data_IF_082230831120
#
_entry.id   IF_082230831120
#
_cell.length_a   1.000
_cell.length_b   1.000
_cell.length_c   1.000
_cell.angle_alpha   90.00
_cell.angle_beta   90.00
_cell.angle_gamma   90.00
#
_symmetry.space_group_name_H-M   'P 1'
#
loop_
_entity.id
_entity.type
_entity.pdbx_description
1 polymer ?
#
# COMPACT_ATOMS: atom_id res chain seq x y z
N UNK A 1 21.35 -1.94 -49.73
CA UNK A 1 19.24 -1.04 -48.90
C UNK A 1 18.50 -2.70 -48.39
N UNK A 2 19.22 -2.84 -47.13
CA UNK A 2 18.14 -3.44 -46.53
C UNK A 2 16.57 -3.25 -46.56
N UNK A 3 16.08 -4.68 -47.13
CA UNK A 3 14.58 -4.48 -47.35
C UNK A 3 13.83 -3.79 -45.80
N UNK A 4 13.82 -2.98 -45.38
CA UNK A 4 12.87 -2.61 -44.33
C UNK A 4 11.58 -3.76 -44.41
N UNK A 5 11.32 -4.74 -43.91
CA UNK A 5 10.47 -5.58 -44.35
C UNK A 5 8.95 -4.60 -43.63
N UNK A 6 8.09 -4.21 -43.82
CA UNK A 6 7.12 -3.62 -43.34
C UNK A 6 6.31 -4.33 -42.26
N UNK A 7 6.54 -3.69 -41.28
CA UNK A 7 5.78 -5.00 -40.10
C UNK A 7 4.44 -4.98 -40.36
N UNK A 8 3.74 -6.34 -40.18
CA UNK A 8 2.28 -6.98 -40.54
C UNK A 8 1.33 -5.73 -39.84
N UNK A 9 0.37 -5.06 -40.63
CA UNK A 9 -0.61 -4.61 -39.23
C UNK A 9 -0.80 -5.29 -38.10
N UNK A 10 -1.12 -6.67 -37.71
CA UNK A 10 -0.60 -7.80 -36.91
C UNK A 10 0.10 -7.30 -35.65
N UNK A 11 1.72 -7.15 -36.12
CA UNK A 11 2.68 -6.80 -35.70
C UNK A 11 2.13 -5.60 -34.77
N UNK A 12 1.90 -4.48 -35.50
CA UNK A 12 1.94 -3.22 -35.22
C UNK A 12 0.38 -3.45 -34.16
N UNK A 13 -0.58 -3.68 -34.14
CA UNK A 13 -1.94 -4.20 -33.36
C UNK A 13 -1.13 -5.08 -31.78
N UNK A 14 -0.35 -5.80 -31.85
CA UNK A 14 0.47 -6.49 -31.09
C UNK A 14 1.38 -5.07 -30.27
N UNK A 15 2.03 -4.28 -30.39
CA UNK A 15 2.93 -3.83 -30.24
C UNK A 15 2.40 -2.61 -29.09
N UNK A 16 0.97 -2.43 -30.22
CA UNK A 16 0.21 -0.72 -29.57
C UNK A 16 -0.21 -1.24 -28.19
N UNK A 17 -0.84 -3.15 -28.21
CA UNK A 17 -1.45 -3.64 -26.90
C UNK A 17 -0.57 -3.53 -25.72
N UNK A 18 0.59 -4.41 -25.75
CA UNK A 18 1.97 -4.30 -25.62
C UNK A 18 2.38 -2.87 -24.84
N UNK A 19 2.45 -1.57 -25.20
CA UNK A 19 2.47 -0.56 -24.87
C UNK A 19 1.31 -0.12 -24.00
N UNK A 20 0.47 -0.27 -24.19
CA UNK A 20 -0.87 -0.56 -23.55
C UNK A 20 -0.93 -0.69 -22.27
N UNK A 21 -0.47 -2.10 -21.91
CA UNK A 21 -0.38 -2.85 -20.72
C UNK A 21 0.25 -2.33 -20.09
N UNK A 22 2.01 -1.75 -20.89
CA UNK A 22 2.83 -1.44 -19.74
C UNK A 22 2.87 -0.20 -19.18
N UNK A 23 1.69 0.80 -19.82
CA UNK A 23 1.05 2.17 -19.46
C UNK A 23 0.34 2.00 -17.70
N UNK A 24 -0.38 0.99 -18.10
CA UNK A 24 -1.92 1.07 -17.15
C UNK A 24 -0.73 -0.16 -16.13
N UNK A 25 0.20 -0.85 -15.72
CA UNK A 25 0.79 -1.42 -15.07
C UNK A 25 1.61 0.06 -14.38
N UNK A 26 2.44 0.56 -14.90
CA UNK A 26 2.68 1.89 -14.42
C UNK A 26 2.13 2.80 -13.83
N UNK A 27 0.86 3.10 -14.38
CA UNK A 27 0.07 3.55 -13.52
C UNK A 27 -0.56 3.06 -12.22
N UNK A 28 -0.89 2.01 -12.23
CA UNK A 28 -0.83 1.60 -10.58
C UNK A 28 0.27 1.32 -9.95
N UNK A 29 1.68 1.03 -9.96
CA UNK A 29 2.34 1.35 -9.51
C UNK A 29 2.18 2.63 -8.44
N UNK A 30 2.26 3.24 -9.62
CA UNK A 30 2.15 5.34 -8.88
C UNK A 30 1.09 5.29 -7.66
N UNK A 31 0.06 4.46 -8.44
CA UNK A 31 -1.85 4.64 -7.22
C UNK A 31 -0.76 3.65 -5.95
N UNK A 32 -0.21 2.76 -6.09
CA UNK A 32 0.34 2.34 -4.96
C UNK A 32 1.31 2.44 -4.06
N UNK A 33 2.35 3.27 -5.06
CA UNK A 33 3.33 4.09 -4.17
C UNK A 33 2.53 5.23 -2.96
N UNK A 34 1.28 5.80 -3.87
CA UNK A 34 0.52 6.75 -3.39
C UNK A 34 0.10 6.15 -2.17
N UNK A 35 -0.56 4.86 -2.54
CA UNK A 35 -1.50 3.82 -0.50
C UNK A 35 -0.32 3.99 0.39
N UNK A 36 0.97 3.56 0.09
CA UNK A 36 2.10 3.59 0.66
C UNK A 36 2.43 4.51 1.83
N UNK A 37 2.80 5.93 0.85
CA UNK A 37 2.72 7.07 1.40
C UNK A 37 1.30 7.25 2.36
N UNK A 38 0.19 7.74 2.05
CA UNK A 38 -0.93 7.41 2.77
C UNK A 38 -1.00 6.62 4.04
N UNK A 39 -0.55 5.58 4.30
CA UNK A 39 -0.72 4.66 4.99
C UNK A 39 0.26 4.88 5.89
N UNK A 40 1.27 4.93 5.61
CA UNK A 40 2.55 4.83 6.39
C UNK A 40 2.68 6.36 7.45
N UNK A 41 1.72 7.33 6.82
CA UNK A 41 1.73 8.18 7.33
C UNK A 41 0.73 8.75 8.59
N UNK A 42 -0.66 7.68 8.40
CA UNK A 42 -1.46 7.81 9.26
C UNK A 42 -0.89 6.52 10.04
N UNK A 43 -0.63 5.27 9.71
CA UNK A 43 0.19 4.44 11.03
C UNK A 43 1.18 4.90 11.88
N UNK A 44 2.40 5.92 11.58
CA UNK A 44 3.23 6.49 11.94
C UNK A 44 2.65 7.73 12.95
N UNK A 45 1.47 8.07 12.67
CA UNK A 45 1.18 9.37 13.58
C UNK A 45 0.28 8.87 14.30
N UNK A 46 -0.51 7.67 14.44
CA UNK A 46 -1.26 7.00 14.85
C UNK A 46 -0.53 6.43 15.71
N UNK A 47 0.45 5.46 15.46
CA UNK A 47 1.49 5.15 16.89
C UNK A 47 2.11 6.07 17.40
N UNK A 48 2.46 7.40 17.02
CA UNK A 48 3.29 8.68 17.59
C UNK A 48 2.23 9.19 18.85
N UNK A 49 1.55 9.43 18.32
CA UNK A 49 -0.08 9.73 19.54
C UNK A 49 -0.23 8.29 20.67
N UNK A 50 -0.64 7.46 20.33
CA UNK A 50 -0.48 6.37 21.20
C UNK A 50 0.52 6.42 22.48
N UNK A 51 1.45 6.21 21.76
CA UNK A 51 2.74 6.25 22.52
C UNK A 51 2.98 6.93 23.60
N UNK A 52 2.90 8.65 22.54
CA UNK A 52 3.01 9.84 23.66
C UNK A 52 2.28 9.95 24.30
N UNK A 53 1.23 9.67 24.43
CA UNK A 53 -0.36 9.76 25.39
C UNK A 53 -0.06 8.52 26.22
N UNK A 54 0.67 7.37 26.16
CA UNK A 54 0.61 6.36 26.97
C UNK A 54 1.66 6.45 28.34
N UNK A 55 2.69 7.30 27.56
CA UNK A 55 3.84 7.88 28.46
C UNK A 55 3.94 8.80 29.08
N UNK A 56 2.75 10.17 28.72
CA UNK A 56 2.00 10.92 30.09
C UNK A 56 1.34 10.27 30.32
N UNK A 57 0.29 9.22 30.67
CA UNK A 57 -0.66 8.15 31.76
C UNK A 57 0.67 7.65 32.55
N UNK A 58 1.75 7.18 32.09
CA UNK A 58 2.75 6.53 33.11
C UNK A 58 3.67 7.66 34.01
N UNK A 59 3.39 8.50 33.50
CA UNK A 59 4.22 9.90 34.14
C UNK A 59 3.45 10.43 35.09
N UNK A 60 2.13 9.97 35.32
CA UNK A 60 1.59 10.24 36.71
C UNK A 60 0.50 11.87 36.06
N UNK A 61 0.68 12.26 34.98
CA UNK A 61 -0.21 13.13 34.28
C UNK A 61 -1.82 12.75 33.84
N UNK A 62 -3.12 12.67 35.07
CA UNK A 62 -4.34 12.23 34.63
C UNK A 62 -4.46 12.79 33.80
N UNK A 63 -4.92 12.41 32.82
CA UNK A 63 -5.67 12.96 31.77
C UNK A 63 -7.11 13.52 32.19
N UNK A 64 -7.91 14.19 31.98
CA UNK A 64 -9.23 14.39 32.27
C UNK A 64 -10.38 13.23 31.88
N UNK A 65 -9.96 12.69 30.44
CA UNK A 65 -10.35 11.42 30.09
C UNK A 65 -9.68 10.02 29.81
N UNK A 66 -9.55 9.11 30.28
CA UNK A 66 -9.07 8.40 30.44
C UNK A 66 -8.48 7.34 29.06
N UNK A 67 -10.09 7.52 28.07
CA UNK A 67 -9.96 6.42 26.96
C UNK A 67 -10.29 7.15 25.61
N UNK A 68 -10.29 8.88 25.60
CA UNK A 68 -10.22 9.34 24.08
C UNK A 68 -9.20 9.54 23.67
N UNK A 69 -8.37 9.79 24.20
CA UNK A 69 -7.02 10.03 23.16
C UNK A 69 -6.75 8.45 22.70
N UNK A 70 -6.34 7.68 23.34
CA UNK A 70 -6.18 6.18 22.95
C UNK A 70 -6.50 5.57 22.09
N UNK A 71 -8.06 5.92 21.95
CA UNK A 71 -8.66 5.39 20.44
C UNK A 71 -8.86 6.25 19.76
N UNK A 72 -8.31 7.64 19.44
CA UNK A 72 -8.01 7.82 18.31
C UNK A 72 -6.61 7.44 17.47
N UNK A 73 -5.21 7.53 18.32
CA UNK A 73 -4.25 6.73 17.86
C UNK A 73 -4.44 5.61 17.38
N UNK A 74 -5.17 4.39 18.17
CA UNK A 74 -5.48 3.08 17.32
C UNK A 74 -6.35 3.05 16.47
N UNK A 75 -7.50 4.07 16.07
CA UNK A 75 -7.96 4.38 15.12
C UNK A 75 -7.36 4.47 14.04
N UNK A 76 -6.42 5.67 14.29
CA UNK A 76 -5.59 6.41 13.00
C UNK A 76 -4.52 4.96 12.00
N UNK A 77 -4.02 4.25 13.36
CA UNK A 77 -3.40 3.40 13.26
C UNK A 77 -3.88 1.59 12.34
N UNK A 78 -4.83 1.93 13.34
CA UNK A 78 -6.13 0.47 11.84
C UNK A 78 -6.19 0.87 10.67
N UNK A 79 -7.00 2.33 10.67
CA UNK A 79 -7.22 2.97 9.56
C UNK A 79 -6.29 3.15 8.15
N UNK A 80 -4.36 3.44 8.67
CA UNK A 80 -3.92 3.14 8.02
C UNK A 80 -3.39 1.79 7.62
N UNK A 81 -3.82 0.68 8.09
CA UNK A 81 -3.34 -0.46 8.00
C UNK A 81 -4.73 -1.08 6.96
N UNK A 82 -6.04 -0.80 7.03
CA UNK A 82 -6.62 -1.17 6.29
C UNK A 82 -6.51 -0.59 5.18
N UNK A 83 -5.99 0.62 4.98
CA UNK A 83 -6.08 1.35 4.03
C UNK A 83 -4.80 0.68 2.73
N UNK A 84 -3.64 0.24 3.74
CA UNK A 84 -3.34 -0.09 3.05
C UNK A 84 -2.64 -1.59 2.38
N UNK A 85 -4.09 -2.85 3.44
CA UNK A 85 -4.24 -3.52 2.77
C UNK A 85 -5.13 -3.28 1.23
N UNK A 86 -6.33 -2.84 1.35
CA UNK A 86 -6.93 -1.95 0.22
C UNK A 86 -5.96 -1.56 -1.08
N UNK A 87 -5.23 -0.81 -0.89
CA UNK A 87 -4.76 -0.67 -1.84
C UNK A 87 -3.07 -1.57 -2.35
N UNK A 88 -3.43 -2.70 -1.72
CA UNK A 88 -2.39 -3.85 -2.20
C UNK A 88 -3.23 -4.76 -2.85
N UNK A 89 -4.73 -5.13 -2.44
CA UNK A 89 -5.65 -5.75 -2.76
C UNK A 89 -6.03 -5.09 -4.16
N UNK A 90 -6.41 -3.93 -4.38
CA UNK A 90 -6.38 -3.21 -5.99
C UNK A 90 -5.52 -3.38 -6.69
N UNK A 91 -3.99 -2.95 -6.44
CA UNK A 91 -3.16 -3.60 -7.42
C UNK A 91 -2.99 -4.92 -7.64
N UNK A 92 -3.07 -6.06 -6.72
CA UNK A 92 -3.48 -7.84 -7.00
C UNK A 92 -4.72 -7.88 -7.93
N UNK A 93 -5.66 -7.33 -7.72
CA UNK A 93 -6.90 -7.16 -8.55
C UNK A 93 -6.68 -6.47 -9.63
N UNK A 94 -5.97 -5.56 -10.30
CA UNK A 94 -5.93 -5.06 -11.39
C UNK A 94 -4.51 -5.80 -12.13
N UNK A 95 -3.71 -6.63 -11.48
CA UNK A 95 -2.49 -7.37 -12.07
C UNK A 95 -3.48 -8.49 -12.91
N UNK A 96 -4.14 -9.00 -12.04
CA UNK A 96 -4.93 -10.38 -11.80
C UNK A 96 -6.39 -10.04 -13.47
N UNK A 97 -6.59 -9.19 -13.33
CA UNK A 97 -7.58 -8.81 -14.18
C UNK A 97 -6.74 -8.26 -16.09
N UNK A 98 -5.27 -8.46 -15.58
CA UNK A 98 -4.71 -8.00 -17.36
C UNK A 98 -4.59 -9.58 -17.90
N UNK A 99 -5.22 -9.88 -18.65
CA UNK A 99 -4.32 -11.19 -19.81
C UNK A 99 -3.43 -11.55 -20.17
N UNK A 100 -2.65 -12.62 -20.34
CA UNK A 100 -1.94 -13.31 -20.34
C UNK A 100 -0.78 -12.97 -21.62
N UNK A 101 -1.09 -11.46 -21.91
CA UNK A 101 -0.12 -11.13 -22.89
C UNK A 101 1.19 -10.52 -22.38
N UNK A 102 2.26 -11.68 -22.03
CA UNK A 102 3.26 -11.84 -22.06
C UNK A 102 4.16 -10.67 -20.71
N UNK A 103 4.65 -11.67 -19.68
CA UNK A 103 6.03 -11.43 -19.08
C UNK A 103 6.64 -9.83 -18.90
N UNK A 104 5.00 -8.92 -17.80
CA UNK A 104 5.22 -8.06 -17.18
C UNK A 104 5.97 -8.53 -15.98
N UNK A 105 7.32 -8.26 -15.53
CA UNK A 105 8.02 -8.83 -14.56
C UNK A 105 6.55 -8.08 -13.46
N UNK A 106 6.29 -9.36 -12.26
CA UNK A 106 5.61 -8.72 -10.76
C UNK A 106 6.40 -8.62 -9.93
N UNK A 107 7.55 -8.83 -10.50
CA UNK A 107 9.09 -8.34 -9.27
C UNK A 107 9.40 -6.58 -9.29
N UNK A 108 8.47 -6.15 -9.40
CA UNK A 108 8.37 -4.19 -8.79
C UNK A 108 8.69 -4.21 -7.39
N UNK A 109 9.42 -3.46 -7.28
CA UNK A 109 10.16 -3.26 -6.09
C UNK A 109 8.81 -2.27 -5.10
N UNK A 110 8.23 -2.08 -5.73
CA UNK A 110 6.75 -1.54 -5.72
C UNK A 110 5.96 -3.01 -4.79
N UNK A 111 6.05 -3.71 -5.08
CA UNK A 111 5.17 -5.00 -4.19
C UNK A 111 5.89 -5.15 -3.43
N UNK A 112 7.27 -5.63 -3.23
CA UNK A 112 7.30 -5.54 -2.50
C UNK A 112 7.89 -4.86 -1.04
N UNK A 113 7.34 -3.28 -1.20
CA UNK A 113 7.57 -2.35 -0.11
C UNK A 113 6.01 -2.68 0.75
N UNK A 114 4.90 -2.49 -0.66
CA UNK A 114 3.88 -2.82 -0.29
C UNK A 114 3.34 -4.15 0.97
N UNK A 115 4.03 -4.76 0.57
CA UNK A 115 4.04 -6.31 1.54
C UNK A 115 4.60 -6.27 2.97
N UNK A 116 5.76 -5.78 2.58
CA UNK A 116 6.30 -5.19 4.04
C UNK A 116 6.01 -4.14 4.97
N UNK A 117 5.06 -3.62 4.46
CA UNK A 117 4.37 -2.15 4.47
C UNK A 117 2.92 -3.06 5.40
N UNK A 118 2.39 -3.94 4.80
CA UNK A 118 1.05 -4.52 4.61
C UNK A 118 1.80 -5.71 6.20
N UNK A 119 2.77 -5.96 6.33
CA UNK A 119 3.29 -7.05 7.63
C UNK A 119 3.20 -6.02 8.55
N UNK A 120 4.02 -5.31 8.39
CA UNK A 120 4.70 -4.33 9.19
C UNK A 120 3.43 -3.85 10.25
N UNK A 121 2.61 -3.11 9.43
CA UNK A 121 1.24 -2.47 9.94
C UNK A 121 0.30 -3.61 10.47
N UNK A 122 -0.12 -4.53 10.14
CA UNK A 122 -0.88 -5.76 10.78
C UNK A 122 -0.03 -5.98 11.84
N UNK A 123 0.87 -6.40 12.03
CA UNK A 123 1.77 -6.36 13.50
C UNK A 123 2.08 -5.32 14.60
N UNK A 124 1.89 -4.09 14.00
CA UNK A 124 1.57 -3.06 14.85
C UNK A 124 0.65 -3.02 15.12
N UNK A 125 -0.72 -2.79 14.69
CA UNK A 125 -2.00 -3.07 15.03
C UNK A 125 -2.52 -4.00 15.73
N UNK A 126 -1.56 -5.64 15.79
CA UNK A 126 -2.17 -6.54 16.14
C UNK A 126 -1.67 -6.28 18.11
N UNK A 127 -0.43 -5.80 17.66
CA UNK A 127 0.18 -5.97 18.96
C UNK A 127 -0.27 -4.98 20.04
N UNK A 128 -0.45 -4.02 19.48
CA UNK A 128 -1.54 -2.60 20.13
C UNK A 128 -2.81 -3.54 20.69
N UNK A 129 -3.64 -4.18 19.76
CA UNK A 129 -4.60 -4.39 20.55
C UNK A 129 -4.71 -5.43 21.17
N UNK A 130 -3.78 -6.71 21.04
CA UNK A 130 -3.57 -7.48 22.38
C UNK A 130 -2.79 -6.89 23.72
N UNK A 131 -2.26 -5.97 23.48
CA UNK A 131 -1.79 -5.40 24.83
C UNK A 131 -3.25 -4.38 25.74
N UNK A 132 -3.79 -4.11 24.41
CA UNK A 132 -5.06 -3.50 25.03
C UNK A 132 -6.51 -4.44 25.91
N UNK A 133 -6.23 -5.77 25.42
CA UNK A 133 -6.97 -6.94 26.20
C UNK A 133 -6.39 -7.35 27.04
#
# INVERSE_FOLDING_TARGET
MTKVEARSANQLAEERTDLATTRTLMAADRTLMAWTRTALSMISFGFTIYKLLEGFREAGVHLAHPHSPRNIGLFLTGLGTVSMVLGTIEYWALVASLPEYHAVSVWRPTFFVALVMALSGSFLFMSIVVRLL
#
